data_IF_793068443052
#
_entry.id   IF_793068443052
#
_cell.length_a   1.000
_cell.length_b   1.000
_cell.length_c   1.000
_cell.angle_alpha   90.00
_cell.angle_beta   90.00
_cell.angle_gamma   90.00
#
_symmetry.space_group_name_H-M   'P 1'
#
loop_
_entity.id
_entity.type
_entity.pdbx_description
1 polymer ?
#
# COMPACT_ATOMS: atom_id res chain seq x y z
N UNK A 1 18.62 -8.06 32.37
CA UNK A 1 18.55 -6.84 31.17
C UNK A 1 17.66 -6.43 30.58
N UNK A 2 17.75 -5.11 30.13
CA UNK A 2 16.53 -4.65 29.55
C UNK A 2 16.49 -4.80 28.55
N UNK A 3 15.07 -5.06 27.58
CA UNK A 3 14.70 -4.93 26.16
C UNK A 3 15.76 -4.20 25.18
N UNK A 4 15.16 -2.72 25.99
CA UNK A 4 15.98 -1.71 25.50
C UNK A 4 17.20 -1.80 25.10
N UNK A 5 17.87 -2.55 25.97
CA UNK A 5 19.73 -2.40 25.67
C UNK A 5 19.86 -3.70 24.55
N UNK A 6 18.94 -4.14 24.42
CA UNK A 6 19.14 -5.81 23.55
C UNK A 6 18.93 -4.48 21.54
N UNK A 7 17.15 -4.21 21.87
CA UNK A 7 17.31 -3.56 20.85
C UNK A 7 18.35 -2.44 20.16
N UNK A 8 18.72 -1.99 21.30
CA UNK A 8 19.68 -0.89 20.97
C UNK A 8 20.55 -1.32 20.46
N UNK A 9 21.62 -2.41 21.02
CA UNK A 9 22.45 -3.71 19.97
C UNK A 9 22.18 -3.97 18.71
N UNK A 10 20.61 -4.68 18.73
CA UNK A 10 20.32 -5.22 16.90
C UNK A 10 20.67 -3.96 16.05
N UNK A 11 19.96 -2.67 16.77
CA UNK A 11 20.04 -1.18 16.01
C UNK A 11 21.61 -0.95 15.42
N UNK A 12 22.82 -1.21 16.37
CA UNK A 12 23.77 -0.85 15.81
C UNK A 12 24.45 -1.99 14.68
N UNK A 13 24.29 -3.27 15.33
CA UNK A 13 24.51 -4.67 14.05
C UNK A 13 24.02 -4.38 13.43
N UNK A 14 22.69 -3.52 12.97
CA UNK A 14 21.66 -3.66 11.89
C UNK A 14 22.17 -2.25 11.00
N UNK A 15 22.67 -1.39 11.27
CA UNK A 15 23.20 -0.11 10.38
C UNK A 15 24.20 -0.28 10.74
N UNK A 16 25.36 -1.19 11.10
CA UNK A 16 26.71 -0.76 10.43
C UNK A 16 27.42 -2.19 9.62
N UNK A 17 26.55 -3.08 9.50
CA UNK A 17 26.73 -4.42 8.31
C UNK A 17 25.64 -4.25 7.44
N UNK A 18 26.33 -4.12 6.11
CA UNK A 18 25.45 -4.19 4.86
C UNK A 18 24.69 -5.68 4.79
N UNK A 19 24.10 -5.77 5.87
CA UNK A 19 23.38 -7.47 5.91
C UNK A 19 22.24 -7.01 5.37
N UNK A 20 21.75 -7.89 3.58
CA UNK A 20 20.79 -7.52 3.18
C UNK A 20 20.41 -9.55 3.41
N UNK A 21 19.41 -9.57 4.16
CA UNK A 21 18.76 -11.08 4.43
C UNK A 21 17.31 -10.83 3.26
N UNK A 22 16.67 -11.65 2.86
CA UNK A 22 15.68 -12.20 2.08
C UNK A 22 15.64 -13.45 2.58
N UNK A 23 14.10 -13.83 3.35
CA UNK A 23 14.45 -15.14 3.73
C UNK A 23 13.04 -15.31 3.12
N UNK A 24 12.87 -16.23 2.02
CA UNK A 24 11.64 -16.74 1.75
C UNK A 24 10.62 -17.80 2.54
N UNK A 25 9.42 -17.75 2.60
CA UNK A 25 8.39 -17.96 3.23
C UNK A 25 7.60 -18.41 2.46
N UNK A 26 6.64 -19.84 2.32
CA UNK A 26 5.53 -20.47 2.12
C UNK A 26 4.41 -19.12 1.89
N UNK A 27 3.99 -18.24 0.82
CA UNK A 27 3.30 -17.56 0.51
C UNK A 27 3.89 -16.04 0.83
N UNK A 28 5.19 -15.86 0.93
CA UNK A 28 6.01 -14.62 1.49
C UNK A 28 7.11 -14.47 1.16
N UNK A 29 7.71 -13.61 1.73
CA UNK A 29 9.14 -13.51 2.05
C UNK A 29 9.31 -12.56 3.75
N UNK A 30 10.43 -11.82 4.26
CA UNK A 30 10.33 -11.04 4.87
C UNK A 30 11.92 -10.94 4.38
N UNK A 31 12.42 -9.17 4.57
CA UNK A 31 13.50 -8.44 3.66
C UNK A 31 13.90 -7.33 4.77
N UNK A 32 14.99 -7.11 4.62
CA UNK A 32 16.05 -6.58 5.30
C UNK A 32 16.92 -6.32 3.83
N UNK A 33 17.05 -4.77 3.55
CA UNK A 33 17.74 -4.81 3.29
C UNK A 33 18.53 -2.95 2.96
N UNK A 34 19.70 -2.72 2.73
CA UNK A 34 19.58 -1.12 2.58
C UNK A 34 19.70 -0.76 1.27
N UNK A 35 18.44 0.58 1.05
CA UNK A 35 18.10 1.21 -0.22
C UNK A 35 19.63 2.23 -0.77
N UNK A 36 19.31 2.76 -2.17
CA UNK A 36 19.80 3.55 -2.95
C UNK A 36 20.49 4.75 -2.17
N UNK A 37 19.55 5.19 -1.20
CA UNK A 37 19.49 6.33 -0.07
C UNK A 37 20.52 6.00 0.51
N UNK A 38 20.86 4.86 1.34
CA UNK A 38 21.20 4.27 2.91
C UNK A 38 20.38 4.15 3.68
N UNK A 39 19.14 4.12 3.62
CA UNK A 39 18.05 3.98 4.34
C UNK A 39 17.99 2.74 4.65
N UNK A 40 17.83 2.10 5.63
CA UNK A 40 17.26 0.72 6.11
C UNK A 40 15.86 0.38 5.75
N UNK A 41 15.27 -0.50 4.80
CA UNK A 41 14.14 -0.70 4.42
C UNK A 41 13.87 -2.62 5.38
N UNK A 42 12.78 -2.49 5.81
CA UNK A 42 12.38 -3.51 6.53
C UNK A 42 11.13 -3.97 5.70
N UNK A 43 10.86 -5.10 5.11
CA UNK A 43 9.83 -5.49 4.65
C UNK A 43 9.60 -6.84 4.74
N UNK A 44 8.24 -6.99 4.75
CA UNK A 44 7.71 -8.76 4.67
C UNK A 44 6.60 -8.24 3.75
N UNK A 45 6.41 -9.48 2.61
CA UNK A 45 4.91 -9.48 1.85
C UNK A 45 4.30 -11.39 2.28
N UNK A 46 3.43 -11.05 2.08
CA UNK A 46 2.48 -12.13 2.09
C UNK A 46 1.61 -12.15 0.39
N UNK A 47 1.51 -12.96 -0.11
CA UNK A 47 0.82 -13.35 -1.01
C UNK A 47 0.40 -14.60 -1.23
N UNK A 48 -1.21 -15.33 -1.09
CA UNK A 48 -1.74 -16.12 -1.64
C UNK A 48 -2.48 -15.95 -3.08
N UNK A 49 -2.54 -16.79 -4.03
CA UNK A 49 -3.14 -16.43 -5.08
C UNK A 49 -3.59 -18.04 -5.46
N UNK A 50 -5.25 -18.40 -5.24
CA UNK A 50 -5.36 -19.82 -5.99
C UNK A 50 -6.71 -19.74 -6.66
N UNK A 51 -6.04 -19.86 -8.23
CA UNK A 51 -7.33 -19.66 -8.67
C UNK A 51 -7.97 -18.40 -9.32
N UNK A 52 -7.20 -17.24 -8.30
CA UNK A 52 -7.91 -15.68 -8.70
C UNK A 52 -8.46 -15.75 -7.57
N UNK A 53 -8.16 -16.61 -6.49
CA UNK A 53 -8.99 -16.64 -5.41
C UNK A 53 -7.57 -16.34 -4.22
N UNK A 54 -7.77 -14.82 -3.09
CA UNK A 54 -6.93 -15.35 -2.00
C UNK A 54 -6.66 -13.87 -1.70
N UNK A 55 -5.00 -13.55 -1.28
CA UNK A 55 -5.00 -11.91 -0.70
C UNK A 55 -3.40 -11.68 -1.00
N UNK A 56 -2.90 -10.21 -0.97
CA UNK A 56 -1.73 -9.85 -0.34
C UNK A 56 -1.69 -9.19 0.38
N UNK A 57 -0.71 -9.22 1.59
CA UNK A 57 -0.52 -8.40 2.64
C UNK A 57 1.15 -7.73 1.93
N UNK A 58 1.54 -6.40 2.52
CA UNK A 58 2.86 -6.05 2.51
C UNK A 58 2.60 -4.85 3.77
N UNK A 59 4.09 -5.32 4.42
CA UNK A 59 4.32 -3.80 5.20
C UNK A 59 6.15 -3.65 4.64
N UNK A 60 6.50 -2.24 4.72
CA UNK A 60 7.30 -1.99 4.62
C UNK A 60 7.86 -0.80 5.69
N UNK A 61 8.88 -1.13 6.59
CA UNK A 61 9.20 0.00 7.01
C UNK A 61 10.68 1.17 6.61
N UNK A 62 11.10 1.99 6.31
CA UNK A 62 12.15 2.50 6.08
C UNK A 62 12.30 3.51 6.78
N UNK A 63 13.72 3.14 7.21
CA UNK A 63 14.48 4.16 8.61
C UNK A 63 15.61 4.44 8.05
N UNK A 64 16.03 5.80 8.58
CA UNK A 64 17.52 6.23 8.34
C UNK A 64 17.50 7.26 7.59
N UNK A 65 18.43 8.38 7.67
CA UNK A 65 19.32 9.56 7.12
C UNK A 65 17.88 10.52 7.00
N UNK A 66 17.23 10.85 8.47
CA UNK A 66 16.24 11.75 8.21
C UNK A 66 14.80 10.90 7.98
N UNK A 67 15.06 9.90 7.43
CA UNK A 67 13.36 9.30 6.89
C UNK A 67 12.79 7.74 7.90
N UNK A 68 11.63 8.50 8.08
CA UNK A 68 10.96 7.05 8.66
C UNK A 68 9.65 6.93 8.40
N UNK A 69 9.11 5.69 7.32
CA UNK A 69 8.52 5.55 6.96
C UNK A 69 7.45 4.05 6.73
N UNK A 70 6.61 4.15 7.77
CA UNK A 70 5.81 2.75 7.23
C UNK A 70 4.83 2.57 6.51
N UNK A 71 4.57 1.40 5.13
CA UNK A 71 3.33 1.36 4.40
C UNK A 71 3.08 0.04 4.97
N UNK A 72 2.01 -0.37 4.25
CA UNK A 72 1.16 -0.90 4.89
C UNK A 72 0.03 -1.43 3.65
N UNK A 73 0.03 -2.83 3.16
CA UNK A 73 -1.33 -3.29 2.17
C UNK A 73 -1.88 -4.24 2.55
N UNK A 74 -3.14 -4.23 2.61
CA UNK A 74 -4.07 -5.30 2.22
C UNK A 74 -5.17 -5.43 1.51
N UNK A 75 -4.59 -6.45 0.84
CA UNK A 75 -6.04 -6.82 -0.26
C UNK A 75 -6.15 -8.23 -0.61
N UNK A 76 -7.66 -8.67 -0.78
CA UNK A 76 -8.08 -9.75 -1.45
C UNK A 76 -8.17 -9.34 -2.98
N UNK A 77 -7.95 -10.98 -3.29
CA UNK A 77 -7.99 -11.52 -4.73
C UNK A 77 -9.33 -12.08 -4.82
N UNK A 78 -10.09 -11.67 -5.54
CA UNK A 78 -11.53 -12.34 -6.15
C UNK A 78 -11.70 -12.31 -7.69
N UNK A 79 -11.62 -13.56 -8.12
CA UNK A 79 -11.67 -13.67 -9.60
C UNK A 79 -10.83 -13.13 -10.35
N UNK A 80 -8.97 -13.08 -9.84
CA UNK A 80 -8.45 -12.24 -10.12
C UNK A 80 -8.02 -10.98 -10.56
N UNK A 81 -8.81 -9.98 -9.96
CA UNK A 81 -9.64 -8.69 -9.37
C UNK A 81 -8.87 -8.31 -7.78
N UNK A 82 -8.44 -7.09 -7.73
CA UNK A 82 -7.83 -6.76 -6.38
C UNK A 82 -8.50 -5.96 -5.77
N UNK A 83 -9.03 -6.09 -4.26
CA UNK A 83 -9.83 -4.85 -3.49
C UNK A 83 -8.87 -4.80 -2.43
N UNK A 84 -8.78 -3.81 -1.63
CA UNK A 84 -8.59 -3.69 -0.27
C UNK A 84 -7.45 -2.58 0.10
N UNK A 85 -7.23 -2.59 1.25
CA UNK A 85 -7.02 -0.70 1.66
C UNK A 85 -5.32 -1.21 1.41
N UNK A 86 -4.58 0.15 0.85
CA UNK A 86 -3.04 0.83 1.62
C UNK A 86 -3.26 1.64 2.50
N UNK A 87 -2.10 1.91 3.20
CA UNK A 87 -1.54 2.84 3.80
C UNK A 87 -0.08 3.46 4.42
N UNK A 88 0.49 4.59 4.43
CA UNK A 88 1.66 5.34 4.79
C UNK A 88 1.50 6.08 5.95
N UNK A 89 2.27 6.05 6.52
CA UNK A 89 2.62 7.30 7.10
C UNK A 89 4.30 7.20 7.72
N UNK A 90 4.66 8.60 7.05
CA UNK A 90 5.92 8.86 7.07
C UNK A 90 6.06 10.42 7.59
N UNK A 91 7.85 10.57 8.05
CA UNK A 91 8.44 11.57 7.76
C UNK A 91 9.90 11.02 7.10
N UNK A 92 10.00 12.68 6.59
CA UNK A 92 11.15 12.75 5.59
C UNK A 92 11.74 14.17 5.76
N UNK A 93 13.10 14.36 6.41
CA UNK A 93 13.88 15.74 6.28
C UNK A 93 13.39 16.47 5.44
N UNK A 94 12.85 16.35 4.63
CA UNK A 94 12.68 17.12 3.26
C UNK A 94 11.18 17.43 2.49
N UNK A 95 10.78 16.52 2.81
CA UNK A 95 9.13 16.46 2.09
C UNK A 95 8.13 16.57 3.51
N UNK A 96 8.80 16.16 4.71
CA UNK A 96 8.17 16.56 5.79
C UNK A 96 7.19 15.54 6.06
N UNK A 97 6.37 15.41 7.05
CA UNK A 97 4.56 14.50 7.36
C UNK A 97 4.23 14.01 6.07
N UNK A 98 4.31 12.63 5.89
CA UNK A 98 3.31 12.06 4.49
C UNK A 98 2.57 10.97 5.29
N UNK A 99 1.46 11.44 5.41
CA UNK A 99 0.47 10.31 5.21
C UNK A 99 -0.97 10.41 4.07
N UNK A 100 -0.50 8.81 3.82
CA UNK A 100 -1.34 8.07 2.65
C UNK A 100 -2.52 7.06 2.90
N UNK A 101 -3.82 7.12 2.33
CA UNK A 101 -4.31 5.87 2.74
C UNK A 101 -4.84 5.65 0.96
N UNK A 102 -4.70 4.86 0.42
CA UNK A 102 -5.15 4.45 -0.71
C UNK A 102 -6.48 3.43 -0.64
N UNK A 103 -7.58 3.01 -0.86
CA UNK A 103 -8.37 1.62 -1.96
C UNK A 103 -8.33 1.19 -3.39
N UNK A 104 -8.02 0.42 -3.45
CA UNK A 104 -8.12 -0.36 -4.14
C UNK A 104 -9.28 -1.18 -4.65
N UNK A 105 -9.74 -1.14 -5.94
CA UNK A 105 -11.16 -1.59 -6.21
C UNK A 105 -10.74 -2.21 -8.13
N UNK A 106 -10.31 -3.07 -8.08
CA UNK A 106 -10.06 -3.59 -9.42
C UNK A 106 -9.30 -2.89 -10.19
N UNK A 107 -9.55 -2.39 -10.95
CA UNK A 107 -8.99 -0.97 -12.13
C UNK A 107 -9.03 0.57 -11.56
N UNK A 108 -9.87 0.26 -10.49
CA UNK A 108 -9.60 1.63 -9.79
C UNK A 108 -9.01 1.67 -8.02
N UNK A 109 -7.69 3.15 -8.50
CA UNK A 109 -7.27 2.91 -7.35
C UNK A 109 -7.47 4.72 -7.12
N UNK A 110 -8.30 4.77 -6.03
CA UNK A 110 -8.74 6.07 -5.00
C UNK A 110 -7.77 6.56 -3.65
N UNK A 111 -6.82 7.48 -3.80
CA UNK A 111 -5.91 8.35 -3.34
C UNK A 111 -6.38 9.33 -2.17
N UNK A 112 -5.95 8.66 -1.01
CA UNK A 112 -6.51 9.99 -0.15
C UNK A 112 -5.01 9.81 0.85
N UNK A 113 -5.31 10.41 1.86
CA UNK A 113 -4.06 10.85 3.15
C UNK A 113 -4.55 12.43 3.26
N UNK A 114 -3.23 12.61 4.05
CA UNK A 114 -3.26 14.09 4.22
C UNK A 114 -2.86 15.21 3.05
N UNK A 115 -3.89 15.82 2.94
CA UNK A 115 -3.85 17.33 1.96
C UNK A 115 -4.86 16.20 0.79
N UNK A 116 -4.74 15.36 0.67
CA UNK A 116 -6.00 14.75 -0.33
C UNK A 116 -6.96 14.01 -0.44
N UNK A 117 -7.88 14.61 1.42
CA UNK A 117 -9.42 14.19 1.60
C UNK A 117 -10.31 14.24 0.71
N UNK A 118 -10.23 15.47 0.02
CA UNK A 118 -11.54 16.05 -0.65
C UNK A 118 -11.23 15.25 -2.24
N UNK A 119 -10.56 14.74 -2.69
CA UNK A 119 -9.99 13.86 -4.10
C UNK A 119 -10.84 13.02 -4.01
N UNK A 120 -9.95 12.31 -2.56
CA UNK A 120 -10.55 10.50 -2.14
C UNK A 120 -11.79 10.81 -2.06
N UNK A 121 -12.72 11.76 -1.28
CA UNK A 121 -14.23 11.41 -0.80
C UNK A 121 -15.08 11.94 -2.06
N UNK A 122 -14.19 12.98 -3.14
CA UNK A 122 -15.22 12.80 -4.36
C UNK A 122 -15.07 11.89 -5.32
N UNK A 123 -13.79 10.97 -5.23
CA UNK A 123 -13.44 9.74 -6.48
C UNK A 123 -14.26 8.28 -5.69
N UNK A 124 -14.60 8.62 -4.11
CA UNK A 124 -15.87 7.57 -3.11
C UNK A 124 -16.87 8.01 -3.90
N UNK A 125 -17.49 9.03 -3.67
CA UNK A 125 -18.66 9.60 -4.26
C UNK A 125 -19.03 9.16 -5.47
N UNK A 126 -17.93 9.41 -6.22
CA UNK A 126 -18.35 9.25 -7.96
C UNK A 126 -18.51 7.29 -7.99
N UNK A 127 -18.43 7.01 -7.15
CA UNK A 127 -18.41 5.14 -7.27
C UNK A 127 -19.89 4.89 -6.80
N UNK A 128 -20.61 5.68 -5.62
CA UNK A 128 -22.21 5.68 -5.69
C UNK A 128 -22.85 6.36 -7.17
N UNK A 129 -22.52 7.17 -7.95
CA UNK A 129 -23.08 7.51 -8.39
C UNK A 129 -24.35 6.55 -9.57
N UNK A 130 -25.18 6.37 -9.83
CA UNK A 130 -26.24 5.76 -10.83
C UNK A 130 -25.08 5.52 -12.29
N UNK A 131 -25.11 4.96 -12.93
CA UNK A 131 -24.49 4.51 -14.34
C UNK A 131 -25.51 4.99 -15.09
N UNK A 132 -25.26 6.17 -15.86
CA UNK A 132 -26.39 7.04 -16.32
C UNK A 132 -27.31 6.05 -17.58
N UNK A 133 -28.49 6.34 -16.79
CA UNK A 133 -29.29 5.03 -17.74
C UNK A 133 -29.10 5.53 -19.57
N UNK A 134 -29.16 4.32 -20.25
CA UNK A 134 -29.30 4.51 -21.46
C UNK A 134 -30.14 5.16 -22.03
N UNK A 135 -29.89 6.70 -22.54
CA UNK A 135 -31.16 7.24 -23.17
C UNK A 135 -31.94 6.67 -23.80
N UNK A 136 -33.43 6.38 -23.29
CA UNK A 136 -34.10 5.67 -23.97
C UNK A 136 -34.19 6.69 -25.36
N UNK A 137 -33.64 6.04 -26.32
CA UNK A 137 -33.46 6.10 -28.40
C UNK A 137 -34.72 6.65 -27.95
N UNK A 138 -35.18 7.35 -28.03
CA UNK A 138 -36.30 8.27 -28.30
C UNK A 138 -36.91 7.55 -29.58
N UNK A 139 -37.63 6.17 -30.00
CA UNK A 139 -38.62 5.91 -30.66
C UNK A 139 -39.48 6.31 -31.25
N UNK A 140 -39.09 7.69 -31.55
CA UNK A 140 -39.97 8.73 -32.05
C UNK A 140 -39.82 8.51 -33.73
N UNK A 141 -40.22 8.75 -34.71
CA UNK A 141 -40.36 8.28 -36.26
C UNK A 141 -40.01 7.18 -37.09
N UNK A 142 -40.86 6.27 -36.88
CA UNK A 142 -41.24 5.76 -38.36
C UNK A 142 -42.85 5.42 -37.95
N UNK A 143 -43.28 6.59 -38.12
CA UNK A 143 -44.66 6.85 -38.95
C UNK A 143 -44.51 7.19 -40.28
N UNK A 144 -43.67 5.76 -41.29
CA UNK A 144 -43.87 6.17 -42.39
C UNK A 144 -44.16 5.14 -43.17
#
# INVERSE_FOLDING_TARGET
MSLIRHALLVSIILTVIPAQFNIPLPFGGISLNKNKNGELEIGGNQNFNLFGWGANRDFKLTTGNGTFKLDKTDEAILNGSTYGGSGSIGVDEKTGIDIGQNLTLDDKKLVGGLGKEMNFLESLAALFKPAAQPSKERTELKNI
#
